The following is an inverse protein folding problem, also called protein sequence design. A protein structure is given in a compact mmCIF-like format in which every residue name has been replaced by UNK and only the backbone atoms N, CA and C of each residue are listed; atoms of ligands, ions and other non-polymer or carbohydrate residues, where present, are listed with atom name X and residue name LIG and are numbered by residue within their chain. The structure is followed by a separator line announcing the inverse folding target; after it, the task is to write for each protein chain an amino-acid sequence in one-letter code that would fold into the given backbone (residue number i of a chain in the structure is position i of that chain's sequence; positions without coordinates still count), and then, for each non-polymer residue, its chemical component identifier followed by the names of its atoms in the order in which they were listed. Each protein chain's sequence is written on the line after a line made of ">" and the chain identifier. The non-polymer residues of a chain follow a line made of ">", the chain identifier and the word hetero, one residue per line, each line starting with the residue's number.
data_IF_759202090723
#
_entry.id   IF_759202090723
#
_cell.length_a   1.000
_cell.length_b   1.000
_cell.length_c   1.000
_cell.angle_alpha   90.00
_cell.angle_beta   90.00
_cell.angle_gamma   90.00
#
_symmetry.space_group_name_H-M   'P 1'
#
loop_
_entity.id
_entity.type
_entity.pdbx_description
1 polymer ?
#
# COMPACT_ATOMS: atom_id res chain seq x y z
N UNK A 1 -52.28 18.84 -17.50
CA UNK A 1 -52.44 17.13 -18.38
C UNK A 1 -50.81 17.03 -19.00
N UNK A 2 -50.45 16.02 -17.72
CA UNK A 2 -49.20 15.34 -17.68
C UNK A 2 -49.31 13.67 -18.37
N UNK A 3 -49.06 13.57 -19.42
CA UNK A 3 -48.88 12.29 -19.45
C UNK A 3 -47.07 11.43 -19.49
N UNK A 4 -47.76 10.36 -18.42
CA UNK A 4 -46.83 9.27 -17.85
C UNK A 4 -46.27 8.02 -18.83
N UNK A 5 -45.69 7.57 -19.17
CA UNK A 5 -45.09 6.58 -19.83
C UNK A 5 -43.70 5.94 -18.79
N UNK A 6 -44.71 4.57 -18.51
CA UNK A 6 -43.58 3.95 -18.30
C UNK A 6 -43.24 2.71 -19.17
N UNK A 7 -41.86 2.30 -18.97
CA UNK A 7 -41.69 0.86 -19.87
C UNK A 7 -40.80 0.27 -19.13
N UNK A 8 -41.09 -0.97 -18.52
CA UNK A 8 -40.51 -2.14 -18.12
C UNK A 8 -40.24 -3.46 -19.42
N UNK A 9 -38.89 -3.79 -19.18
CA UNK A 9 -38.64 -4.85 -19.79
C UNK A 9 -36.90 -4.83 -19.35
N UNK A 10 -36.74 -6.11 -18.81
CA UNK A 10 -37.21 -7.45 -18.62
C UNK A 10 -35.84 -8.07 -19.43
N UNK A 11 -34.51 -8.65 -18.40
CA UNK A 11 -33.66 -9.22 -18.76
C UNK A 11 -33.64 -10.46 -18.41
N UNK A 12 -33.67 -11.44 -19.05
CA UNK A 12 -33.40 -12.92 -18.87
C UNK A 12 -32.09 -13.23 -17.94
N UNK A 13 -32.01 -14.24 -16.66
CA UNK A 13 -31.35 -14.46 -16.31
C UNK A 13 -30.84 -15.99 -17.18
N UNK A 14 -29.54 -16.38 -17.04
CA UNK A 14 -29.15 -17.96 -18.07
C UNK A 14 -28.24 -18.52 -16.60
N UNK A 15 -29.16 -19.76 -16.02
CA UNK A 15 -28.06 -20.68 -15.26
C UNK A 15 -27.33 -21.19 -15.91
N UNK A 16 -26.03 -21.26 -16.37
CA UNK A 16 -25.63 -22.23 -16.55
C UNK A 16 -24.77 -23.57 -15.44
N UNK A 17 -25.22 -24.28 -15.37
CA UNK A 17 -25.00 -25.48 -13.99
C UNK A 17 -23.86 -26.29 -14.83
N UNK A 18 -23.08 -26.58 -14.36
CA UNK A 18 -21.68 -27.72 -15.10
C UNK A 18 -20.81 -27.95 -13.90
N UNK A 19 -21.58 -29.45 -13.28
CA UNK A 19 -21.07 -30.45 -12.80
C UNK A 19 -19.87 -31.18 -13.21
N UNK A 20 -18.97 -30.96 -12.67
CA UNK A 20 -17.68 -31.54 -12.37
C UNK A 20 -17.48 -32.64 -11.66
N UNK A 21 -17.71 -33.64 -11.61
CA UNK A 21 -17.24 -35.05 -10.55
C UNK A 21 -16.02 -34.97 -10.08
N UNK A 22 -15.94 -35.42 -8.98
CA UNK A 22 -15.06 -35.73 -7.87
C UNK A 22 -14.37 -37.19 -9.06
N UNK A 23 -12.85 -37.58 -9.25
CA UNK A 23 -12.28 -38.32 -9.09
C UNK A 23 -11.21 -38.68 -8.41
N UNK A 24 -11.02 -39.44 -6.96
CA UNK A 24 -9.87 -39.82 -5.95
C UNK A 24 -9.06 -40.74 -6.98
N UNK A 25 -7.71 -40.84 -6.59
CA UNK A 25 -6.95 -41.33 -6.22
C UNK A 25 -5.22 -41.35 -5.94
N UNK A 26 -5.55 -42.52 -4.82
CA UNK A 26 -5.01 -42.29 -3.66
C UNK A 26 -3.10 -42.80 -3.95
N UNK A 27 -2.21 -42.38 -3.02
CA UNK A 27 -0.93 -42.73 -3.43
C UNK A 27 -0.60 -43.82 -2.91
N UNK A 28 0.50 -44.27 -3.74
CA UNK A 28 1.20 -45.61 -3.40
C UNK A 28 2.62 -45.13 -2.93
N UNK A 29 2.42 -46.19 -1.35
CA UNK A 29 3.98 -46.56 -0.75
C UNK A 29 4.69 -47.23 -1.30
N UNK A 30 6.44 -46.40 -0.80
CA UNK A 30 7.31 -47.67 -0.81
C UNK A 30 8.25 -46.95 0.47
N UNK A 31 8.32 -48.06 1.80
CA UNK A 31 9.37 -48.35 2.54
C UNK A 31 10.88 -48.58 2.16
N UNK A 32 11.48 -47.81 3.08
CA UNK A 32 13.38 -48.20 2.96
C UNK A 32 13.72 -47.82 3.94
N UNK A 33 14.17 -48.52 4.74
CA UNK A 33 14.75 -49.34 6.02
C UNK A 33 16.23 -48.24 6.40
N UNK A 34 16.12 -48.10 7.96
CA UNK A 34 17.35 -47.84 8.79
C UNK A 34 18.61 -48.49 8.45
N UNK A 35 18.99 -47.89 9.12
CA UNK A 35 20.99 -48.35 8.90
C UNK A 35 21.20 -47.17 10.20
N UNK A 36 21.58 -48.65 10.91
CA UNK A 36 22.43 -47.92 12.37
C UNK A 36 24.20 -47.85 11.97
N UNK A 37 24.62 -47.00 12.50
CA UNK A 37 26.13 -46.74 12.74
C UNK A 37 26.86 -45.67 13.55
N UNK A 38 27.17 -46.15 15.06
CA UNK A 38 27.45 -44.99 15.31
C UNK A 38 29.25 -45.12 15.30
N UNK A 39 29.58 -44.03 15.25
CA UNK A 39 30.58 -43.45 16.79
C UNK A 39 31.12 -41.83 17.40
N UNK A 40 31.61 -41.53 18.35
CA UNK A 40 32.68 -41.20 18.56
C UNK A 40 31.76 -39.04 18.69
N UNK A 41 31.65 -39.21 20.34
CA UNK A 41 31.55 -37.96 20.94
C UNK A 41 32.71 -36.84 20.75
N UNK A 42 32.88 -36.17 20.21
CA UNK A 42 34.19 -34.97 20.32
C UNK A 42 33.55 -33.59 20.84
N UNK A 43 33.24 -32.89 21.99
CA UNK A 43 33.30 -32.00 22.09
C UNK A 43 33.75 -31.05 21.87
N UNK A 44 33.18 -30.27 20.78
CA UNK A 44 33.85 -29.02 19.71
C UNK A 44 32.94 -27.97 20.28
N UNK A 45 33.53 -27.34 21.06
CA UNK A 45 33.12 -25.40 21.67
C UNK A 45 32.72 -24.74 20.50
N UNK A 46 31.04 -24.94 20.12
CA UNK A 46 30.58 -23.87 19.44
C UNK A 46 30.64 -22.38 19.90
N UNK A 47 31.60 -21.36 19.81
CA UNK A 47 31.37 -20.21 19.84
C UNK A 47 30.25 -19.97 19.24
N UNK A 48 29.09 -19.40 19.50
CA UNK A 48 28.24 -18.26 19.41
C UNK A 48 29.00 -17.08 18.93
N UNK A 49 29.17 -16.99 17.87
CA UNK A 49 29.61 -15.66 17.17
C UNK A 49 28.31 -14.69 17.09
N UNK A 50 27.48 -14.48 17.98
CA UNK A 50 26.07 -13.77 18.19
C UNK A 50 26.94 -12.10 18.55
N UNK A 51 27.63 -11.43 17.61
CA UNK A 51 27.75 -10.40 17.09
C UNK A 51 27.99 -9.55 16.09
N UNK A 52 26.67 -10.03 15.29
CA UNK A 52 26.14 -9.20 13.73
C UNK A 52 26.53 -7.71 14.57
N UNK A 53 27.07 -7.41 14.17
CA UNK A 53 27.96 -5.44 14.70
C UNK A 53 26.50 -4.71 13.91
N UNK A 54 25.54 -4.60 14.51
CA UNK A 54 24.62 -4.04 13.74
C UNK A 54 24.71 -2.55 13.17
N UNK A 55 24.99 -2.05 11.47
CA UNK A 55 25.78 -1.26 11.47
C UNK A 55 24.49 -0.34 12.05
N UNK A 56 24.95 1.28 12.67
CA UNK A 56 23.94 2.33 12.58
C UNK A 56 23.56 3.26 11.57
N UNK A 57 22.32 3.35 11.41
CA UNK A 57 22.00 4.32 10.64
C UNK A 57 22.99 5.86 10.66
N UNK A 58 23.20 6.65 9.47
CA UNK A 58 23.47 7.54 9.73
C UNK A 58 22.79 8.51 10.46
N UNK A 59 22.58 9.42 11.30
CA UNK A 59 22.09 10.33 12.21
C UNK A 59 21.58 11.56 10.84
N UNK A 60 19.92 11.62 11.06
CA UNK A 60 19.63 12.42 10.36
C UNK A 60 20.18 14.31 10.12
N UNK A 61 20.01 14.40 9.19
CA UNK A 61 21.12 15.87 8.73
C UNK A 61 19.75 16.82 8.40
N UNK A 62 19.21 17.27 9.56
CA UNK A 62 17.99 18.33 9.97
C UNK A 62 18.13 19.18 8.88
N UNK A 63 19.23 20.19 8.93
CA UNK A 63 19.13 21.16 7.28
C UNK A 63 18.76 20.78 5.95
N UNK A 64 19.14 19.11 5.98
CA UNK A 64 19.09 19.00 4.39
C UNK A 64 17.14 18.15 4.48
N UNK A 65 17.03 17.83 5.39
CA UNK A 65 15.51 17.33 5.55
C UNK A 65 14.55 18.66 5.67
N UNK A 66 15.10 20.11 5.88
CA UNK A 66 14.28 20.66 6.05
C UNK A 66 13.94 21.23 4.67
N UNK A 67 15.31 22.03 3.91
CA UNK A 67 15.32 22.03 2.64
C UNK A 67 14.43 21.16 1.85
N UNK A 68 14.32 19.44 1.85
CA UNK A 68 13.94 18.96 1.04
C UNK A 68 12.06 18.95 1.15
N UNK A 69 12.11 19.38 2.44
CA UNK A 69 10.56 19.92 3.13
C UNK A 69 9.72 21.01 2.21
N UNK A 70 10.41 21.84 2.48
CA UNK A 70 10.77 23.11 1.87
C UNK A 70 9.81 23.31 0.29
N UNK A 71 11.20 22.35 -0.45
CA UNK A 71 10.87 21.86 -2.01
C UNK A 71 9.95 21.27 -2.21
N UNK A 72 9.58 20.05 -1.51
CA UNK A 72 8.35 19.56 -1.32
C UNK A 72 6.90 20.11 -1.55
N UNK A 73 6.97 20.91 -0.60
CA UNK A 73 6.37 22.17 -0.33
C UNK A 73 5.96 22.75 -1.70
N UNK A 74 6.33 23.05 -2.56
CA UNK A 74 6.18 23.51 -3.66
C UNK A 74 5.92 24.98 -4.55
N UNK A 75 6.77 25.59 -3.00
CA UNK A 75 6.28 27.12 -2.99
C UNK A 75 4.48 27.39 -2.56
N UNK A 76 3.96 26.57 -1.71
CA UNK A 76 2.80 26.70 -0.89
C UNK A 76 3.00 27.97 -0.38
N UNK A 77 2.10 29.15 -0.06
CA UNK A 77 2.11 30.33 1.01
C UNK A 77 1.01 30.21 1.66
N UNK A 78 0.46 29.29 1.87
CA UNK A 78 -0.87 28.94 2.32
C UNK A 78 -0.65 28.87 3.59
N UNK A 79 0.47 28.53 4.37
CA UNK A 79 0.68 28.18 6.07
C UNK A 79 1.01 27.08 6.38
N UNK A 80 -0.27 26.11 5.38
CA UNK A 80 -0.47 24.51 5.57
C UNK A 80 0.46 23.53 5.54
N UNK A 81 1.30 23.95 4.63
CA UNK A 81 2.43 23.17 4.11
C UNK A 81 3.96 23.43 4.04
N UNK A 82 5.23 23.07 4.21
CA UNK A 82 4.84 21.72 5.06
C UNK A 82 4.37 21.31 5.83
N UNK A 83 3.77 20.76 6.87
CA UNK A 83 3.08 20.01 8.11
C UNK A 83 4.31 19.99 9.05
N UNK A 84 4.27 20.81 10.45
CA UNK A 84 5.11 20.77 11.08
C UNK A 84 4.84 19.41 12.32
N UNK A 85 6.25 19.37 12.54
CA UNK A 85 5.94 17.71 12.84
C UNK A 85 7.58 17.64 13.77
N UNK A 86 7.83 16.67 14.65
CA UNK A 86 9.21 16.20 15.13
C UNK A 86 9.68 15.73 13.58
N UNK A 87 11.18 15.47 13.99
CA UNK A 87 12.11 15.21 12.90
C UNK A 87 11.89 13.46 12.91
N UNK A 88 12.10 12.92 11.52
CA UNK A 88 12.33 11.41 11.88
C UNK A 88 13.49 10.71 12.39
N UNK A 89 13.36 9.49 12.51
CA UNK A 89 14.13 8.74 12.87
C UNK A 89 15.05 8.76 11.58
N UNK A 90 16.57 8.21 11.64
CA UNK A 90 17.77 7.72 10.79
C UNK A 90 17.13 7.12 10.42
N UNK A 91 17.54 6.94 8.59
CA UNK A 91 17.06 6.02 7.40
C UNK A 91 15.80 6.63 7.31
N UNK A 92 14.51 7.74 6.99
CA UNK A 92 13.53 7.83 7.05
C UNK A 92 14.08 8.36 5.34
N UNK A 93 12.78 7.83 4.35
CA UNK A 93 12.46 8.01 3.15
C UNK A 93 12.13 9.11 2.48
N UNK A 94 11.16 9.99 3.11
CA UNK A 94 10.07 11.13 3.08
C UNK A 94 11.12 12.42 3.66
N UNK A 95 10.93 13.53 3.19
CA UNK A 95 10.84 13.72 1.74
C UNK A 95 12.30 13.65 1.03
N UNK A 96 13.83 12.89 0.78
CA UNK A 96 14.81 12.43 0.59
C UNK A 96 14.33 11.81 -0.87
N UNK A 97 13.31 11.00 -0.77
CA UNK A 97 13.49 10.31 -1.92
C UNK A 97 11.75 10.10 -2.40
N UNK A 98 10.95 9.95 -3.61
CA UNK A 98 9.87 9.42 -4.21
C UNK A 98 9.76 8.39 -4.01
N UNK A 99 8.96 7.78 -3.63
CA UNK A 99 8.21 6.32 -4.23
C UNK A 99 7.40 6.31 -5.36
N UNK A 100 7.95 5.38 -6.24
CA UNK A 100 7.11 5.04 -7.05
C UNK A 100 6.60 3.67 -7.45
N UNK A 101 5.20 3.32 -7.46
CA UNK A 101 4.44 1.82 -6.86
C UNK A 101 4.05 1.56 -7.90
N UNK A 102 3.59 -0.08 -8.17
CA UNK A 102 3.01 -0.62 -8.88
C UNK A 102 2.14 -1.69 -7.53
N UNK A 103 0.75 -0.89 -7.83
CA UNK A 103 -0.49 -1.80 -7.12
C UNK A 103 -0.95 -3.00 -7.32
N UNK A 104 -1.17 -4.09 -6.70
CA UNK A 104 -2.23 -4.71 -7.00
C UNK A 104 -2.22 -6.33 -5.92
N UNK A 105 -2.56 -7.41 -6.50
CA UNK A 105 -2.33 -8.73 -6.10
C UNK A 105 -2.63 -9.56 -6.98
N UNK A 106 -1.88 -10.54 -6.73
CA UNK A 106 -1.83 -11.88 -8.29
C UNK A 106 -3.23 -12.70 -7.95
N UNK A 107 -4.49 -12.65 -7.72
CA UNK A 107 -5.51 -13.80 -7.81
C UNK A 107 -6.50 -12.66 -9.33
N UNK A 108 -6.34 -11.57 -8.70
CA UNK A 108 -6.71 -10.08 -9.85
C UNK A 108 -6.03 -9.80 -11.02
N UNK A 109 -6.47 -9.79 -12.20
CA UNK A 109 -5.70 -8.84 -13.08
C UNK A 109 -6.42 -7.74 -13.19
N UNK A 110 -7.91 -7.19 -11.79
CA UNK A 110 -8.76 -6.07 -12.06
C UNK A 110 -8.75 -5.43 -11.08
N UNK A 111 -7.82 -5.80 -10.49
CA UNK A 111 -7.03 -4.94 -8.79
C UNK A 111 -5.68 -4.66 -8.95
N UNK A 112 -4.90 -4.32 -10.35
CA UNK A 112 -3.94 -3.42 -10.30
C UNK A 112 -2.76 -4.61 -11.21
N UNK A 113 -1.85 -3.35 -11.92
CA UNK A 113 -0.53 -3.90 -12.72
C UNK A 113 0.23 -5.49 -12.02
N UNK A 114 0.21 -5.34 -10.47
CA UNK A 114 0.83 -6.73 -10.26
C UNK A 114 -0.03 -7.73 -10.45
N UNK A 115 -1.24 -8.01 -10.72
CA UNK A 115 -2.17 -9.04 -11.56
C UNK A 115 -2.12 -9.25 -12.65
N UNK A 116 -1.93 -8.47 -13.40
CA UNK A 116 -1.96 -8.29 -15.00
C UNK A 116 -0.86 -8.39 -15.79
N UNK A 117 0.34 -8.64 -15.19
CA UNK A 117 1.33 -8.95 -15.93
C UNK A 117 2.03 -10.02 -15.33
N UNK A 118 2.90 -11.13 -15.61
CA UNK A 118 3.96 -11.64 -15.54
C UNK A 118 5.06 -10.76 -14.43
N UNK A 119 5.88 -11.52 -13.68
CA UNK A 119 6.64 -10.55 -12.60
C UNK A 119 8.07 -9.67 -13.50
N UNK A 120 8.47 -10.64 -14.55
CA UNK A 120 9.76 -10.03 -14.95
C UNK A 120 9.07 -8.72 -15.83
N UNK A 121 7.85 -8.37 -16.39
CA UNK A 121 7.23 -7.79 -17.38
C UNK A 121 6.99 -6.73 -16.12
N UNK A 122 6.67 -6.90 -14.73
CA UNK A 122 6.13 -5.81 -13.75
C UNK A 122 7.22 -5.22 -13.54
N UNK A 123 8.48 -5.94 -13.41
CA UNK A 123 9.61 -5.08 -12.90
C UNK A 123 10.42 -4.45 -14.01
N UNK A 124 10.02 -4.63 -15.39
CA UNK A 124 10.49 -3.92 -16.21
C UNK A 124 9.94 -2.54 -16.56
N UNK A 125 8.64 -2.60 -16.56
CA UNK A 125 7.59 -1.64 -16.76
C UNK A 125 7.88 -0.95 -15.45
N UNK A 126 7.70 -1.32 -14.20
CA UNK A 126 8.07 0.06 -13.07
C UNK A 126 9.24 -0.07 -13.11
N UNK A 127 10.45 -0.30 -13.26
CA UNK A 127 11.85 0.76 -13.51
C UNK A 127 11.74 1.52 -14.83
N UNK A 128 10.45 1.47 -15.75
CA UNK A 128 10.44 2.46 -16.71
C UNK A 128 9.75 3.66 -16.14
N UNK A 129 8.89 3.58 -15.23
CA UNK A 129 8.20 4.54 -14.57
C UNK A 129 8.99 5.36 -13.53
N UNK A 130 9.93 4.65 -12.92
CA UNK A 130 10.51 5.11 -11.81
C UNK A 130 12.11 5.88 -13.32
N UNK A 131 12.24 5.63 -14.39
CA UNK A 131 13.31 6.25 -15.26
C UNK A 131 12.47 7.92 -15.21
N UNK A 132 11.22 7.58 -15.91
CA UNK A 132 10.31 8.63 -16.20
C UNK A 132 10.23 9.94 -15.43
N UNK A 133 9.99 9.26 -14.11
CA UNK A 133 9.61 10.14 -12.90
C UNK A 133 11.11 11.24 -12.29
N UNK A 134 12.44 10.13 -12.46
CA UNK A 134 13.66 11.11 -12.22
C UNK A 134 13.92 11.56 -13.29
N UNK A 135 13.65 11.81 -14.98
CA UNK A 135 13.41 12.73 -15.92
C UNK A 135 13.13 13.91 -15.51
N UNK A 136 11.82 14.18 -14.59
CA UNK A 136 11.24 15.36 -14.72
C UNK A 136 10.81 15.91 -12.94
N UNK A 137 12.21 14.99 -12.45
CA UNK A 137 12.20 15.83 -11.66
C UNK A 137 13.68 14.69 -10.86
N UNK A 138 15.35 15.44 -11.53
CA UNK A 138 16.46 14.99 -10.96
C UNK A 138 16.98 15.28 -9.62
N UNK A 139 16.32 16.02 -8.84
CA UNK A 139 16.67 16.52 -7.81
C UNK A 139 16.06 16.17 -6.72
N UNK A 140 15.36 14.86 -6.94
CA UNK A 140 14.51 14.16 -6.02
C UNK A 140 14.82 12.65 -6.08
N UNK A 141 15.95 12.09 -5.84
CA UNK A 141 15.70 10.34 -6.08
C UNK A 141 14.45 9.57 -6.18
N UNK A 142 14.33 8.72 -7.01
CA UNK A 142 13.23 7.71 -6.90
C UNK A 142 13.08 6.35 -6.49
N UNK A 143 12.55 5.76 -5.83
CA UNK A 143 12.65 4.38 -5.55
C UNK A 143 11.77 3.66 -6.24
N UNK A 144 11.77 2.02 -6.53
CA UNK A 144 10.92 1.29 -6.75
C UNK A 144 9.97 1.07 -5.46
N UNK A 145 8.21 0.49 -5.95
CA UNK A 145 7.82 0.01 -4.90
C UNK A 145 7.09 -1.42 -5.21
N UNK A 146 6.76 -2.62 -4.50
CA UNK A 146 5.61 -2.99 -4.80
C UNK A 146 4.18 -2.43 -3.70
N UNK A 147 3.60 -2.55 -3.78
CA UNK A 147 2.51 -2.40 -3.18
C UNK A 147 1.11 -3.38 -2.89
N UNK A 148 1.54 -4.51 -2.51
CA UNK A 148 0.92 -5.46 -2.53
C UNK A 148 -0.60 -5.11 -1.77
N UNK A 149 -2.04 -5.87 -2.05
CA UNK A 149 -2.88 -5.91 -1.29
C UNK A 149 -2.75 -7.32 -0.64
N UNK A 150 -2.50 -7.17 0.64
CA UNK A 150 -2.26 -8.77 1.60
C UNK A 150 -3.73 -8.81 2.48
N UNK A 151 -4.91 -8.23 2.17
CA UNK A 151 -6.14 -8.57 2.44
C UNK A 151 -7.19 -7.81 1.53
N UNK A 152 -7.79 -8.27 1.23
CA UNK A 152 -9.01 -7.51 0.06
C UNK A 152 -10.32 -7.76 1.04
N UNK A 153 -11.15 -6.59 0.71
CA UNK A 153 -12.59 -6.75 0.84
C UNK A 153 -13.61 -8.06 -0.30
N UNK A 154 -14.58 -8.15 0.19
CA UNK A 154 -15.32 -9.50 -0.85
C UNK A 154 -16.66 -9.15 -0.63
N UNK A 155 -17.07 -9.20 -2.10
CA UNK A 155 -18.44 -9.20 -1.97
C UNK A 155 -19.40 -10.00 -1.07
N UNK A 156 -18.88 -11.32 -0.69
CA UNK A 156 -19.45 -12.19 0.36
C UNK A 156 -18.77 -12.29 1.41
N UNK A 157 -19.73 -12.59 2.37
CA UNK A 157 -19.63 -13.12 3.51
C UNK A 157 -18.53 -14.84 3.59
N UNK A 158 -17.21 -14.53 4.23
CA UNK A 158 -16.73 -15.41 4.88
C UNK A 158 -17.46 -16.55 5.99
N UNK A 159 -16.81 -17.22 6.65
CA UNK A 159 -17.21 -18.17 8.00
C UNK A 159 -17.22 -17.25 9.06
N UNK A 160 -16.87 -16.42 9.03
CA UNK A 160 -16.32 -15.18 10.12
C UNK A 160 -17.50 -14.13 9.66
N UNK A 161 -18.31 -13.88 8.75
CA UNK A 161 -18.86 -12.67 8.16
C UNK A 161 -18.15 -11.45 7.83
N UNK A 162 -17.08 -11.45 8.17
CA UNK A 162 -16.19 -10.34 8.15
C UNK A 162 -16.37 -9.69 6.33
N UNK A 163 -16.42 -11.01 5.49
CA UNK A 163 -16.55 -10.06 4.06
C UNK A 163 -14.64 -9.36 3.47
N UNK A 164 -14.09 -10.44 3.78
CA UNK A 164 -13.06 -9.82 3.84
C UNK A 164 -11.94 -11.79 3.08
N UNK A 165 -10.89 -11.54 2.38
CA UNK A 165 -9.96 -12.56 2.27
C UNK A 165 -8.46 -11.95 2.74
N UNK A 166 -7.77 -13.00 3.34
CA UNK A 166 -6.13 -12.73 3.96
C UNK A 166 -5.94 -13.90 1.97
N UNK A 167 -5.05 -12.54 1.86
CA UNK A 167 -3.66 -13.33 0.51
C UNK A 167 -2.65 -14.51 1.57
N UNK A 168 -2.38 -15.67 1.01
CA UNK A 168 -1.79 -16.56 1.54
C UNK A 168 -0.52 -16.28 1.58
N UNK A 169 0.63 -16.46 2.82
CA UNK A 169 1.90 -15.94 3.36
C UNK A 169 2.37 -16.53 1.79
N UNK A 170 3.06 -17.19 1.10
CA UNK A 170 3.71 -17.43 -0.03
C UNK A 170 3.39 -16.38 -1.24
N UNK A 171 2.21 -15.77 -0.87
CA UNK A 171 2.07 -14.54 -2.29
C UNK A 171 2.82 -13.01 -1.61
N UNK A 172 2.61 -12.96 -0.03
CA UNK A 172 3.34 -11.68 0.50
C UNK A 172 5.12 -12.29 -0.04
N UNK A 173 5.37 -13.20 0.38
CA UNK A 173 6.93 -13.71 0.12
C UNK A 173 7.17 -13.42 -1.04
N UNK A 174 6.15 -13.79 -2.09
CA UNK A 174 6.46 -13.95 -3.93
C UNK A 174 6.94 -12.26 -4.03
N UNK A 175 6.12 -11.10 -2.93
CA UNK A 175 5.89 -9.59 -3.66
C UNK A 175 6.99 -9.39 -2.79
N UNK A 176 7.52 -9.38 -2.00
CA UNK A 176 8.96 -9.31 -0.94
C UNK A 176 9.91 -9.49 -2.03
N UNK A 177 10.16 -10.88 -2.61
CA UNK A 177 11.11 -11.47 -3.43
C UNK A 177 11.44 -11.09 -4.61
N UNK A 178 10.06 -10.29 -5.09
CA UNK A 178 10.19 -9.56 -6.53
C UNK A 178 10.42 -8.28 -6.50
N UNK A 179 10.31 -7.44 -5.01
CA UNK A 179 10.72 -6.39 -4.42
C UNK A 179 12.47 -6.46 -4.40
N UNK A 180 12.87 -7.62 -4.03
CA UNK A 180 14.29 -7.53 -3.69
C UNK A 180 15.43 -7.68 -4.77
N UNK A 181 14.69 -8.30 -5.95
CA UNK A 181 15.17 -7.82 -7.50
C UNK A 181 15.43 -6.56 -8.05
N UNK A 182 15.10 -6.06 -7.40
CA UNK A 182 15.34 -4.38 -8.11
C UNK A 182 15.50 -3.37 -6.93
N UNK A 183 15.78 -3.52 -6.14
CA UNK A 183 15.99 -2.54 -4.35
C UNK A 183 14.62 -2.04 -3.90
N UNK A 184 13.70 -2.75 -4.41
CA UNK A 184 12.36 -1.61 -3.82
C UNK A 184 11.95 -2.05 -2.72
N UNK A 185 11.02 -0.85 -2.44
CA UNK A 185 10.33 -0.92 -1.02
C UNK A 185 9.12 -2.03 -1.59
N UNK A 186 8.42 -2.70 -0.45
CA UNK A 186 7.07 -3.07 -0.44
C UNK A 186 6.00 -2.44 0.39
N UNK A 187 5.00 -2.53 0.08
CA UNK A 187 3.67 -2.02 0.95
C UNK A 187 2.97 -3.08 1.35
N UNK A 188 2.31 -3.36 2.38
CA UNK A 188 1.29 -4.59 2.87
C UNK A 188 0.14 -3.75 2.94
N UNK A 189 -0.87 -3.80 1.71
CA UNK A 189 -2.38 -2.87 2.25
C UNK A 189 -3.34 -3.81 2.79
N UNK A 190 -4.19 -3.17 3.21
CA UNK A 190 -5.38 -3.95 3.89
C UNK A 190 -6.57 -3.06 3.18
N UNK A 191 -7.75 -3.93 3.13
CA UNK A 191 -9.52 -3.57 2.83
C UNK A 191 -9.90 -4.36 4.32
N UNK A 192 -10.00 -3.75 5.37
CA UNK A 192 -10.51 -4.78 6.71
C UNK A 192 -12.24 -4.90 6.56
N UNK A 193 -12.57 -4.60 5.80
CA UNK A 193 -14.20 -4.77 5.26
C UNK A 193 -14.87 -4.24 6.78
N UNK A 194 -15.72 -5.56 6.85
CA UNK A 194 -15.99 -5.77 8.67
C UNK A 194 -15.15 -6.09 10.01
N UNK A 195 -14.07 -5.81 9.23
CA UNK A 195 -13.01 -6.16 10.59
C UNK A 195 -12.72 -4.91 11.05
N UNK A 196 -11.27 -4.84 11.81
CA UNK A 196 -11.05 -3.61 12.29
C UNK A 196 -9.36 -3.56 11.73
N UNK A 197 -8.61 -2.70 12.31
CA UNK A 197 -7.35 -2.60 12.09
C UNK A 197 -6.19 -3.58 13.31
N UNK A 198 -6.87 -3.40 14.30
CA UNK A 198 -6.80 -4.14 15.59
C UNK A 198 -6.57 -5.39 15.56
N UNK A 199 -7.23 -6.10 14.68
CA UNK A 199 -7.53 -7.72 14.30
C UNK A 199 -6.44 -7.93 13.25
N UNK A 200 -6.02 -6.92 12.19
CA UNK A 200 -5.73 -7.19 11.04
C UNK A 200 -4.67 -6.82 11.27
N UNK A 201 -3.52 -5.88 11.28
CA UNK A 201 -2.39 -5.20 11.38
C UNK A 201 -1.58 -6.30 12.15
N UNK A 202 -2.00 -6.90 13.34
CA UNK A 202 -0.74 -7.79 13.82
C UNK A 202 -0.42 -8.89 13.29
N UNK A 203 -1.66 -9.65 12.55
CA UNK A 203 -1.19 -10.65 11.76
C UNK A 203 -0.37 -10.38 10.70
N UNK A 204 0.17 -9.08 10.00
CA UNK A 204 1.44 -8.82 9.48
C UNK A 204 2.78 -8.40 9.85
N UNK A 205 2.57 -8.82 11.02
CA UNK A 205 4.21 -8.45 11.79
C UNK A 205 5.17 -9.40 11.45
N UNK A 206 4.97 -10.93 11.11
CA UNK A 206 6.46 -11.72 10.30
C UNK A 206 7.02 -10.91 9.35
N UNK A 207 6.19 -10.20 8.40
CA UNK A 207 6.51 -9.23 7.75
C UNK A 207 7.16 -7.64 7.62
N UNK A 208 5.86 -7.10 8.47
CA UNK A 208 6.52 -5.35 9.17
C UNK A 208 7.53 -5.84 9.69
N UNK A 209 8.32 -6.23 10.34
CA UNK A 209 9.39 -6.10 10.96
C UNK A 209 10.23 -6.03 9.63
N UNK A 210 10.15 -6.55 8.59
CA UNK A 210 11.46 -6.45 7.56
C UNK A 210 11.58 -4.98 7.21
N UNK A 211 13.19 -4.12 7.14
CA UNK A 211 13.24 -3.29 6.78
C UNK A 211 12.98 -2.25 5.65
N UNK A 212 13.10 -3.01 5.06
CA UNK A 212 11.83 -2.55 3.77
C UNK A 212 10.69 -2.78 3.30
N UNK A 213 10.06 -2.84 4.35
CA UNK A 213 8.17 -3.46 4.18
C UNK A 213 7.62 -2.35 4.89
N UNK A 214 6.61 -1.48 4.16
CA UNK A 214 6.13 -0.45 4.80
C UNK A 214 4.46 -0.51 4.87
N UNK A 215 3.48 -0.12 4.86
CA UNK A 215 1.83 -0.67 5.00
C UNK A 215 1.26 0.49 4.52
N UNK A 216 -0.06 -0.15 3.58
CA UNK A 216 -1.32 0.83 2.95
C UNK A 216 -2.55 0.24 4.09
N UNK A 217 -2.93 1.23 4.08
CA UNK A 217 -5.00 0.91 4.60
C UNK A 217 -6.15 2.10 3.60
N UNK A 218 -6.83 1.50 3.42
CA UNK A 218 -7.78 1.30 1.86
C UNK A 218 -9.29 2.06 3.58
N UNK A 219 -9.20 3.22 3.68
CA UNK A 219 -10.42 3.39 4.13
C UNK A 219 -11.80 2.93 3.73
N UNK A 220 -11.88 3.66 2.42
CA UNK A 220 -13.27 2.96 1.57
C UNK A 220 -13.65 1.61 1.72
N UNK A 221 -12.79 0.86 2.13
CA UNK A 221 -13.25 -0.86 2.14
C UNK A 221 -13.48 -0.94 3.99
N UNK A 222 -13.43 0.20 4.79
CA UNK A 222 -13.98 -0.03 6.50
C UNK A 222 -15.39 0.28 6.51
N UNK A 223 -16.02 -0.44 6.79
CA UNK A 223 -17.30 -0.66 6.72
C UNK A 223 -17.94 -0.65 7.93
N UNK A 224 -17.39 0.69 9.10
CA UNK A 224 -18.31 0.56 10.00
C UNK A 224 -19.66 1.04 10.51
N UNK A 225 -20.38 0.93 9.75
CA UNK A 225 -21.47 0.55 9.59
C UNK A 225 -22.40 -0.20 9.10
N UNK A 226 -21.70 -1.42 9.18
CA UNK A 226 -21.92 -3.15 9.12
C UNK A 226 -22.60 -3.15 7.34
N UNK A 227 -22.57 -2.22 6.72
CA UNK A 227 -23.14 -2.53 5.12
C UNK A 227 -21.73 -3.13 4.80
N UNK A 228 -22.27 -4.02 3.66
CA UNK A 228 -21.41 -4.57 2.71
C UNK A 228 -20.51 -3.80 2.06
N UNK A 229 -18.94 -4.62 2.08
CA UNK A 229 -18.12 -3.74 1.37
C UNK A 229 -18.66 -3.56 0.26
N UNK A 230 -18.29 -1.92 -1.13
CA UNK A 230 -18.33 -2.12 -2.43
C UNK A 230 -20.07 -1.29 -2.58
N UNK A 231 -20.73 -1.71 -1.35
CA UNK A 231 -22.20 -0.92 -1.52
C UNK A 231 -21.94 0.54 -0.83
N UNK A 232 -21.36 1.42 -0.21
CA UNK A 232 -21.13 2.55 0.03
C UNK A 232 -19.37 2.60 0.13
N UNK A 233 -19.04 4.01 0.30
CA UNK A 233 -17.88 4.29 1.11
C UNK A 233 -17.35 4.08 2.12
N UNK A 234 -16.96 3.30 2.74
CA UNK A 234 -15.99 3.12 4.05
C UNK A 234 -15.02 4.40 4.63
N UNK A 235 -15.04 4.33 6.15
CA UNK A 235 -14.14 5.39 6.60
C UNK A 235 -13.89 4.72 7.86
N UNK A 236 -12.46 5.67 7.44
CA UNK A 236 -11.75 5.43 9.47
C UNK A 236 -11.27 6.71 9.61
N UNK A 237 -11.50 6.47 10.90
CA UNK A 237 -11.10 7.90 11.97
C UNK A 237 -9.41 8.37 11.95
N UNK A 238 -9.09 9.06 12.58
CA UNK A 238 -8.15 9.66 13.48
C UNK A 238 -7.26 8.12 14.40
N UNK A 239 -8.77 8.21 14.93
CA UNK A 239 -8.46 6.72 16.13
C UNK A 239 -7.84 5.70 15.76
N UNK A 240 -7.97 5.13 14.36
CA UNK A 240 -7.77 3.82 13.36
C UNK A 240 -6.17 3.72 13.48
N UNK A 241 -5.80 5.41 12.62
CA UNK A 241 -4.73 6.00 12.22
C UNK A 241 -3.48 5.75 13.10
N UNK A 242 -4.14 6.34 14.21
CA UNK A 242 -3.37 6.60 15.76
C UNK A 242 -2.52 5.11 15.98
N UNK A 243 -3.99 3.97 16.32
CA UNK A 243 -3.79 2.41 15.96
C UNK A 243 -2.52 2.21 15.60
N UNK A 244 -2.93 2.24 13.96
CA UNK A 244 -2.06 1.51 13.24
C UNK A 244 -0.48 2.15 13.01
N UNK A 245 -0.54 3.60 12.87
CA UNK A 245 1.06 4.33 13.70
C UNK A 245 1.40 4.11 14.85
N UNK A 246 0.62 3.95 15.87
CA UNK A 246 1.64 3.52 17.29
C UNK A 246 2.01 1.82 17.35
N UNK A 247 1.27 1.19 16.15
CA UNK A 247 1.45 -0.43 16.27
C UNK A 247 2.81 0.09 15.25
N UNK A 248 3.10 0.35 14.65
CA UNK A 248 3.97 0.29 12.93
C UNK A 248 5.41 0.86 14.11
N UNK A 249 5.78 1.98 15.42
CA UNK A 249 6.53 2.63 15.87
C UNK A 249 6.52 1.83 17.06
N UNK A 250 5.68 0.74 17.61
CA UNK A 250 6.12 -0.23 18.57
C UNK A 250 7.63 -1.16 17.61
N UNK A 251 6.94 -1.59 16.28
CA UNK A 251 7.62 -2.83 15.33
C UNK A 251 9.27 -1.71 15.23
N UNK A 252 9.31 -0.60 14.92
CA UNK A 252 10.00 -0.05 14.90
C UNK A 252 11.54 0.16 15.90
N UNK A 253 10.09 0.59 17.12
CA UNK A 253 11.52 0.67 18.05
C UNK A 253 12.00 -0.99 18.60
N UNK A 254 11.09 -1.81 18.81
CA UNK A 254 11.22 -3.35 19.15
C UNK A 254 12.47 -4.70 18.39
N UNK A 255 12.09 -3.75 17.16
CA UNK A 255 13.06 -4.08 15.98
C UNK A 255 14.57 -3.06 15.25
N UNK A 256 14.33 -1.96 15.74
CA UNK A 256 15.04 -1.15 15.61
C UNK A 256 15.05 -0.64 14.14
N UNK A 257 14.34 -0.24 13.41
CA UNK A 257 14.05 -0.19 11.97
C UNK A 257 14.23 1.32 11.56
N UNK A 258 14.58 1.39 10.33
CA UNK A 258 14.20 2.70 9.94
C UNK A 258 12.45 2.96 10.07
N UNK A 259 12.37 4.18 9.90
CA UNK A 259 11.10 5.17 9.77
C UNK A 259 9.96 3.99 9.10
N UNK A 260 8.84 3.44 8.97
CA UNK A 260 7.76 2.96 8.36
C UNK A 260 7.07 4.00 7.64
N UNK A 261 6.68 3.45 6.28
CA UNK A 261 6.05 4.55 5.76
C UNK A 261 4.16 3.81 6.14
N UNK A 262 3.53 5.13 6.58
CA UNK A 262 2.39 4.03 6.04
C UNK A 262 0.84 5.28 5.38
N UNK A 263 0.63 4.58 4.39
CA UNK A 263 0.09 5.02 2.91
C UNK A 263 -1.33 4.88 3.20
N UNK A 264 -2.44 6.51 3.31
CA UNK A 264 -3.75 6.31 3.84
C UNK A 264 -4.69 6.64 2.50
N UNK A 265 -5.37 5.84 1.88
CA UNK A 265 -6.22 5.99 0.43
C UNK A 265 -7.02 7.33 1.09
N UNK A 266 -7.50 8.07 -0.42
CA UNK A 266 -8.80 9.32 -0.50
C UNK A 266 -8.69 9.22 -1.49
N UNK A 267 -10.43 9.72 -1.65
CA UNK A 267 -10.85 10.44 -2.85
C UNK A 267 -11.65 10.92 -2.63
N UNK A 268 -13.00 10.71 -1.21
CA UNK A 268 -13.45 11.65 -0.46
C UNK A 268 -12.90 12.10 0.57
N UNK A 269 -13.70 13.33 1.18
CA UNK A 269 -13.94 13.81 2.25
C UNK A 269 -13.87 12.78 3.32
N UNK A 270 -15.30 12.36 3.22
CA UNK A 270 -15.59 11.39 4.48
C UNK A 270 -15.14 10.26 4.64
N UNK A 271 -14.10 9.50 3.92
CA UNK A 271 -13.06 8.41 4.11
C UNK A 271 -12.09 8.88 5.23
N UNK A 272 -11.67 9.70 5.37
CA UNK A 272 -11.08 10.04 6.82
C UNK A 272 -11.94 11.28 7.65
N UNK A 273 -12.27 10.67 8.62
CA UNK A 273 -12.30 11.49 10.03
C UNK A 273 -11.71 11.99 10.76
N UNK A 274 -11.40 13.22 11.29
CA UNK A 274 -11.09 13.56 12.50
C UNK A 274 -9.51 13.96 12.09
N UNK A 275 -9.22 14.01 10.91
CA UNK A 275 -7.71 13.82 10.67
C UNK A 275 -6.99 15.15 11.30
N UNK A 276 -7.35 15.85 11.92
CA UNK A 276 -6.71 17.11 13.13
C UNK A 276 -5.96 16.00 14.03
N UNK A 277 -6.58 15.28 14.23
CA UNK A 277 -6.28 14.60 15.96
C UNK A 277 -4.84 13.22 15.35
N UNK A 278 -5.37 13.55 13.91
CA UNK A 278 -3.80 12.44 13.29
C UNK A 278 -2.30 12.37 14.02
N UNK A 279 -1.60 12.00 14.99
CA UNK A 279 -0.51 12.31 15.64
C UNK A 279 0.51 11.63 14.59
N UNK A 280 1.54 12.84 14.60
CA UNK A 280 3.04 12.74 13.96
C UNK A 280 3.61 11.73 14.53
N UNK A 281 4.82 10.88 14.70
CA UNK A 281 5.57 10.61 15.23
C UNK A 281 7.30 10.08 14.70
N UNK A 282 8.02 10.03 15.43
CA UNK A 282 9.68 10.14 14.14
C UNK A 282 9.30 8.58 13.59
N UNK A 283 8.87 7.52 14.41
CA UNK A 283 8.88 6.21 13.37
C UNK A 283 8.31 5.75 12.70
N UNK A 284 7.35 6.87 12.17
CA UNK A 284 6.31 6.35 11.05
C UNK A 284 6.05 8.46 10.43
N UNK A 285 6.33 7.72 9.13
CA UNK A 285 5.84 8.99 8.01
C UNK A 285 4.88 8.25 6.98
N UNK A 286 3.26 9.47 6.93
CA UNK A 286 2.27 9.43 6.66
C UNK A 286 2.47 9.89 5.52
N UNK A 287 1.66 9.29 4.21
CA UNK A 287 1.12 9.65 3.00
C UNK A 287 -0.60 9.48 3.02
N UNK A 288 -1.14 11.14 2.54
CA UNK A 288 -2.38 10.76 2.32
C UNK A 288 -2.37 10.68 0.81
N UNK A 289 -2.68 10.16 0.20
CA UNK A 289 -3.00 9.31 -1.05
C UNK A 289 -3.77 9.75 -1.62
N UNK A 290 -4.01 10.18 -2.84
CA UNK A 290 -5.01 10.56 -3.56
C UNK A 290 -5.28 9.55 -4.40
N UNK A 291 -6.62 8.95 -4.04
CA UNK A 291 -6.85 7.34 -4.58
C UNK A 291 -7.95 7.77 -5.87
N UNK A 292 -7.84 8.60 -6.15
CA UNK A 292 -9.42 9.02 -7.19
C UNK A 292 -9.53 8.60 -8.75
N UNK A 293 -10.13 7.99 -9.26
CA UNK A 293 -9.70 8.01 -10.84
C UNK A 293 -10.52 8.89 -12.22
N UNK A 294 -10.13 8.60 -12.90
CA UNK A 294 -10.98 9.44 -14.27
C UNK A 294 -10.25 10.68 -15.00
N UNK A 295 -11.28 11.53 -15.23
CA UNK A 295 -10.92 12.66 -16.14
C UNK A 295 -9.51 13.41 -15.45
N UNK A 296 -8.87 14.19 -15.68
CA UNK A 296 -7.46 14.79 -14.81
C UNK A 296 -7.86 15.83 -13.94
N UNK A 297 -9.12 16.94 -14.81
CA UNK A 297 -9.66 17.67 -14.06
C UNK A 297 -10.33 17.19 -13.01
N UNK A 298 -10.95 16.21 -12.65
CA UNK A 298 -11.57 15.99 -11.59
C UNK A 298 -10.42 15.50 -10.41
N UNK A 299 -9.31 14.79 -10.82
CA UNK A 299 -8.04 14.36 -10.32
C UNK A 299 -7.48 15.13 -9.40
N UNK A 300 -7.22 16.31 -10.35
CA UNK A 300 -6.46 17.62 -9.44
C UNK A 300 -7.52 18.03 -8.37
N UNK A 301 -8.95 18.18 -8.73
CA UNK A 301 -9.70 19.32 -8.10
C UNK A 301 -9.77 18.29 -6.60
N UNK A 302 -9.99 16.87 -6.92
CA UNK A 302 -10.09 15.62 -5.52
C UNK A 302 -8.77 15.83 -4.76
N UNK A 303 -7.22 16.09 -5.30
CA UNK A 303 -6.54 16.10 -4.45
C UNK A 303 -6.71 17.92 -3.66
N UNK A 304 -6.79 18.48 -4.63
CA UNK A 304 -7.20 19.75 -4.12
C UNK A 304 -7.92 20.28 -2.65
N UNK A 305 -9.09 19.18 -2.50
CA UNK A 305 -10.38 18.98 -2.22
C UNK A 305 -9.80 18.43 -0.63
N UNK A 306 -9.52 16.73 -0.95
CA UNK A 306 -9.85 16.31 0.13
C UNK A 306 -7.81 15.70 0.56
N UNK A 307 -6.80 16.47 -0.26
CA UNK A 307 -5.60 16.13 0.06
C UNK A 307 -5.14 17.21 0.85
N UNK A 308 -4.95 18.36 0.22
CA UNK A 308 -3.96 19.70 0.03
C UNK A 308 -5.14 20.44 1.46
N UNK A 309 -6.13 20.10 1.33
CA UNK A 309 -6.95 20.98 2.36
C UNK A 309 -7.40 20.42 3.68
N UNK A 310 -6.74 19.00 3.90
CA UNK A 310 -6.76 18.47 4.76
C UNK A 310 -5.27 17.50 5.01
N UNK A 311 -4.43 18.99 5.41
CA UNK A 311 -3.14 18.38 5.20
C UNK A 311 -2.81 17.38 7.13
N UNK A 312 -1.74 16.55 6.78
CA UNK A 312 -1.46 15.39 7.89
C UNK A 312 0.22 15.60 7.83
N UNK A 313 0.90 15.24 6.62
CA UNK A 313 2.56 14.85 6.62
C UNK A 313 2.85 14.72 5.33
N UNK A 314 2.70 14.23 4.45
CA UNK A 314 3.23 13.84 2.91
C UNK A 314 1.96 13.35 2.23
N UNK A 315 1.84 14.29 0.99
CA UNK A 315 1.30 13.69 -0.01
C UNK A 315 1.47 12.44 -1.21
N UNK A 316 0.52 11.69 -1.44
CA UNK A 316 0.53 10.90 -2.66
C UNK A 316 -1.09 11.04 -4.11
N UNK A 317 -0.23 10.01 -4.64
CA UNK A 317 -1.49 10.60 -6.23
C UNK A 317 -1.45 9.40 -6.43
N UNK A 318 -2.21 8.33 -6.80
CA UNK A 318 -2.32 7.28 -7.65
C UNK A 318 -2.81 7.55 -9.33
N UNK A 319 -2.41 6.81 -9.93
CA UNK A 319 -2.33 7.26 -11.77
C UNK A 319 -3.47 6.09 -12.01
N UNK A 320 -4.23 5.44 -12.72
CA UNK A 320 -5.01 4.58 -13.46
C UNK A 320 -4.32 4.62 -14.62
N UNK A 321 -3.94 3.58 -15.22
CA UNK A 321 -3.71 3.17 -16.79
C UNK A 321 -4.94 3.07 -17.58
N UNK A 322 -6.08 2.58 -17.19
CA UNK A 322 -7.24 2.27 -17.76
C UNK A 322 -8.52 3.25 -17.53
N UNK A 323 -8.68 2.84 -15.88
CA UNK A 323 -9.49 3.99 -15.67
C UNK A 323 -9.45 5.40 -15.46
N UNK A 324 -8.45 6.16 -15.43
CA UNK A 324 -7.97 7.29 -16.12
C UNK A 324 -8.76 7.71 -17.71
N UNK A 325 -8.58 6.40 -18.91
CA UNK A 325 -9.18 7.21 -19.91
C UNK A 325 -10.85 6.26 -20.25
N UNK A 326 -11.75 6.13 -19.32
CA UNK A 326 -12.86 6.02 -19.50
C UNK A 326 -13.48 6.90 -19.70
N UNK A 327 -13.48 8.36 -19.73
CA UNK A 327 -14.16 9.61 -20.30
C UNK A 327 -13.69 10.05 -21.88
N UNK A 328 -14.41 10.36 -22.76
CA UNK A 328 -13.84 10.99 -23.94
C UNK A 328 -12.37 11.91 -23.31
N UNK A 329 -11.71 12.34 -24.77
CA UNK A 329 -10.60 13.11 -24.34
C UNK A 329 -9.66 13.31 -22.64
N UNK A 330 -10.06 12.33 -22.24
CA UNK A 330 -8.43 11.96 -20.93
C UNK A 330 -7.62 11.14 -21.84
N UNK A 331 -6.42 11.70 -21.05
CA UNK A 331 -5.35 10.64 -21.15
C UNK A 331 -4.71 10.17 -19.50
N UNK A 332 -3.48 9.46 -19.28
CA UNK A 332 -2.92 9.25 -18.22
C UNK A 332 -1.98 10.28 -17.99
N UNK A 333 -2.41 10.79 -17.07
CA UNK A 333 -0.99 11.65 -16.25
C UNK A 333 0.33 11.71 -16.58
N UNK A 334 0.91 12.62 -16.77
CA UNK A 334 2.42 12.56 -17.18
C UNK A 334 3.00 13.14 -15.57
N UNK A 335 3.79 12.83 -15.58
CA UNK A 335 4.92 13.09 -14.46
C UNK A 335 5.14 15.18 -13.92
N UNK A 336 5.36 15.06 -14.85
CA UNK A 336 5.31 16.72 -14.94
C UNK A 336 4.25 17.83 -14.75
N UNK A 337 2.60 16.96 -15.03
CA UNK A 337 1.78 17.44 -15.00
C UNK A 337 1.58 16.90 -13.53
N UNK A 338 1.52 16.22 -12.57
CA UNK A 338 1.36 15.82 -11.55
C UNK A 338 2.57 16.71 -10.32
N UNK A 339 3.74 16.65 -10.81
CA UNK A 339 4.97 17.72 -9.86
C UNK A 339 4.52 19.16 -10.04
N UNK A 340 3.12 19.73 -10.46
CA UNK A 340 2.53 21.30 -10.51
C UNK A 340 1.80 21.08 -9.12
N UNK A 341 1.43 20.14 -8.41
CA UNK A 341 0.63 20.28 -7.34
C UNK A 341 1.27 20.72 -6.37
N UNK A 342 0.82 21.02 -5.18
CA UNK A 342 1.13 21.88 -3.83
C UNK A 342 0.34 21.34 -2.91
N UNK A 343 0.91 20.41 -2.12
CA UNK A 343 2.52 20.12 -2.01
C UNK A 343 2.81 19.33 -3.27
N UNK A 344 4.05 18.81 -4.24
CA UNK A 344 4.27 17.50 -5.06
C UNK A 344 3.92 16.23 -4.40
N UNK A 345 3.40 15.27 -4.82
CA UNK A 345 3.27 14.27 -4.27
C UNK A 345 4.62 13.65 -4.12
N UNK A 346 4.72 12.73 -3.52
CA UNK A 346 6.29 12.19 -2.76
C UNK A 346 5.96 10.82 -3.23
N UNK A 347 5.14 10.21 -2.63
CA UNK A 347 4.87 8.97 -3.60
C UNK A 347 3.80 8.93 -4.60
N UNK A 348 4.05 7.65 -5.39
CA UNK A 348 3.28 7.80 -6.89
C UNK A 348 2.65 6.33 -6.26
N UNK A 349 1.62 6.00 -7.19
CA UNK A 349 0.95 4.60 -6.55
C UNK A 349 0.37 4.37 -8.83
N UNK A 350 0.62 3.48 -9.21
CA UNK A 350 -0.44 3.30 -10.36
C UNK A 350 -1.20 1.86 -10.70
N UNK A 351 -2.21 1.72 -10.99
CA UNK A 351 -2.99 1.04 -11.03
C UNK A 351 -3.60 0.49 -12.12
#
# INVERSE_FOLDING_TARGET
>A
MKKSAFIWTGALFVLSVSSLSFSMCKPGAANGQIGSGGDSAKAGVVKTDTDVIKASLPPLDTALFLAKLHRNANGDSSGKWPVKGAYPLPGAILPFKRVVSYYGNFYSKKMGVLGEYPEDVVIEKLKAEVKKWHAADTAVEVVPAIHYIALTAQDSPGEDGKYRLRMPASHIERAINMASKMNALVFLDIQVALSTLQEEVPKLEKWLKLPNVHFGIDPEFSMKTGKKPGSVIGTMDAADINYTTSYLAKLVKTYNLPPKILVVHRFTQGMVTNYKQIKLQPEVQIVMDMDGWGHQARKFNTYKQFVYKEPVQFTGFKIFYKNDLREANSHVLQPAEVLKLKPQPIYIQYQ
#
